data_IF_762371492002
#
_entry.id   IF_762371492002
#
_cell.length_a   1.000
_cell.length_b   1.000
_cell.length_c   1.000
_cell.angle_alpha   90.00
_cell.angle_beta   90.00
_cell.angle_gamma   90.00
#
_symmetry.space_group_name_H-M   'P 1'
#
loop_
_entity.id
_entity.type
_entity.pdbx_description
1 polymer ?
#
# COMPACT_ATOMS: atom_id res chain seq x y z
N UNK A 1 -19.89 0.70 32.90
CA UNK A 1 -18.36 1.58 33.06
C UNK A 1 -16.91 1.98 31.75
N UNK A 2 -16.97 2.78 31.89
CA UNK A 2 -16.13 3.45 30.54
C UNK A 2 -14.82 3.43 31.22
N UNK A 3 -13.79 2.26 30.75
CA UNK A 3 -12.96 2.60 31.54
C UNK A 3 -11.65 3.53 30.38
N UNK A 4 -11.52 4.69 31.54
CA UNK A 4 -10.04 5.64 31.62
C UNK A 4 -9.08 5.27 29.63
N UNK A 5 -8.98 6.02 28.90
CA UNK A 5 -8.35 5.37 27.87
C UNK A 5 -7.13 5.53 28.51
N UNK A 6 -6.08 3.88 28.50
CA UNK A 6 -4.92 3.48 28.43
C UNK A 6 -3.72 4.40 27.71
N UNK A 7 -3.16 5.35 28.40
CA UNK A 7 -2.17 5.55 27.59
C UNK A 7 -0.96 4.87 27.08
N UNK A 8 -1.17 4.12 27.56
CA UNK A 8 -0.33 2.38 27.17
C UNK A 8 -1.36 1.34 27.03
N UNK A 9 -0.99 0.95 26.14
CA UNK A 9 -1.48 -0.43 25.80
C UNK A 9 -0.27 -1.49 25.35
N UNK A 10 -0.54 -2.37 25.28
CA UNK A 10 1.04 -3.46 24.78
C UNK A 10 1.26 -2.81 23.34
N UNK A 11 0.24 -2.56 22.69
CA UNK A 11 0.58 -2.18 21.32
C UNK A 11 1.00 -1.42 21.13
N UNK A 12 0.80 -0.28 21.89
CA UNK A 12 1.58 1.06 21.73
C UNK A 12 2.89 0.96 22.52
N UNK A 13 3.26 0.36 23.20
CA UNK A 13 4.24 -0.03 23.99
C UNK A 13 5.28 -0.12 22.84
N UNK A 14 5.05 -1.43 22.12
CA UNK A 14 5.36 -1.91 21.08
C UNK A 14 6.26 -1.13 19.87
N UNK A 15 4.86 -0.49 19.25
CA UNK A 15 5.28 0.70 18.40
C UNK A 15 6.17 1.13 19.12
N UNK A 16 5.82 1.88 20.13
CA UNK A 16 7.13 3.23 20.79
C UNK A 16 8.74 2.80 20.50
N UNK A 17 8.39 1.77 21.12
CA UNK A 17 10.09 0.49 21.52
C UNK A 17 10.62 0.20 19.45
N UNK A 18 9.86 0.34 19.08
CA UNK A 18 10.09 -0.31 17.55
C UNK A 18 10.65 1.42 16.90
N UNK A 19 9.74 2.60 16.99
CA UNK A 19 9.82 3.89 16.14
C UNK A 19 11.27 4.02 17.41
N UNK A 20 11.55 4.23 18.73
CA UNK A 20 12.57 4.16 19.62
C UNK A 20 13.84 4.07 18.98
N UNK A 21 14.25 3.04 18.66
CA UNK A 21 15.13 2.10 17.90
C UNK A 21 15.40 2.55 16.74
N UNK A 22 14.37 3.11 16.15
CA UNK A 22 14.60 3.34 14.78
C UNK A 22 15.82 5.20 14.65
N UNK A 23 14.95 5.92 15.44
CA UNK A 23 15.14 6.96 15.95
C UNK A 23 16.51 7.46 16.46
N UNK A 24 16.76 6.12 17.62
CA UNK A 24 18.22 6.42 17.93
C UNK A 24 19.59 6.06 17.20
N UNK A 25 18.79 5.20 15.68
CA UNK A 25 20.01 4.33 14.70
C UNK A 25 20.17 5.29 13.87
N UNK A 26 19.62 6.31 14.08
CA UNK A 26 20.00 7.42 12.89
C UNK A 26 21.28 8.24 12.87
N UNK A 27 21.61 8.45 11.49
CA UNK A 27 22.83 8.97 11.70
C UNK A 27 22.21 11.03 11.16
N UNK A 28 23.25 11.85 11.40
CA UNK A 28 22.78 13.66 11.45
C UNK A 28 21.90 13.97 9.99
N UNK A 29 22.90 13.08 9.18
CA UNK A 29 22.29 13.04 7.26
C UNK A 29 20.60 12.46 7.62
N UNK A 30 20.15 12.25 7.73
CA UNK A 30 18.46 11.80 8.11
C UNK A 30 17.59 12.06 9.32
N UNK A 31 18.20 13.34 9.79
CA UNK A 31 17.12 14.21 10.99
C UNK A 31 16.25 14.79 10.17
N UNK A 32 15.94 15.10 9.46
CA UNK A 32 14.81 15.83 8.51
C UNK A 32 13.70 14.75 8.61
N UNK A 33 14.07 13.55 8.14
CA UNK A 33 13.65 11.87 8.24
C UNK A 33 13.13 11.52 9.37
N UNK A 34 13.58 10.98 10.73
CA UNK A 34 14.00 11.12 12.01
C UNK A 34 12.65 11.80 12.69
N UNK A 35 12.56 13.37 12.44
CA UNK A 35 11.90 14.04 12.69
C UNK A 35 10.80 13.78 12.79
N UNK A 36 10.46 13.87 11.23
CA UNK A 36 8.88 13.77 10.00
C UNK A 36 8.58 12.26 10.92
N UNK A 37 9.11 10.86 11.16
CA UNK A 37 8.82 9.48 11.88
C UNK A 37 8.28 9.72 13.20
N UNK A 38 9.31 11.10 14.07
CA UNK A 38 8.65 11.00 15.57
C UNK A 38 7.30 11.52 15.49
N UNK A 39 7.09 12.78 14.44
CA UNK A 39 5.86 13.58 14.52
C UNK A 39 4.91 12.97 14.32
N UNK A 40 4.76 12.02 13.05
CA UNK A 40 3.63 11.36 12.64
C UNK A 40 3.78 10.44 13.60
N UNK A 41 4.47 9.94 14.12
CA UNK A 41 3.79 9.09 15.32
C UNK A 41 3.10 9.51 16.79
N UNK A 42 3.52 10.62 16.78
CA UNK A 42 2.98 11.58 18.05
C UNK A 42 1.40 11.85 17.58
N UNK A 43 1.32 12.47 16.11
CA UNK A 43 0.09 12.46 15.76
C UNK A 43 -0.93 11.18 15.34
N UNK A 44 -0.50 10.45 15.01
CA UNK A 44 -0.85 9.29 15.19
C UNK A 44 -1.11 8.51 16.45
N UNK A 45 -0.59 8.42 16.92
CA UNK A 45 -0.68 8.07 18.85
C UNK A 45 -2.09 9.18 19.26
N UNK A 46 -2.00 10.39 19.07
CA UNK A 46 -2.99 11.48 19.22
C UNK A 46 -4.44 11.20 18.75
N UNK A 47 -4.53 11.17 17.53
CA UNK A 47 -5.33 10.61 16.65
C UNK A 47 -5.97 9.50 17.21
N UNK A 48 -5.29 8.74 17.58
CA UNK A 48 -5.82 6.56 18.26
C UNK A 48 -6.27 7.31 19.47
N UNK A 49 -5.97 7.75 20.68
CA UNK A 49 -5.91 8.14 21.52
C UNK A 49 -7.75 8.70 21.41
N UNK A 50 -7.68 10.03 20.93
CA UNK A 50 -9.19 11.06 20.32
C UNK A 50 -9.94 9.77 19.70
N UNK A 51 -10.00 8.68 19.14
CA UNK A 51 -10.79 7.62 18.58
C UNK A 51 -11.06 6.89 19.47
N UNK A 52 -10.16 6.48 20.60
CA UNK A 52 -10.88 5.64 21.55
C UNK A 52 -11.53 6.14 22.74
N UNK A 53 -11.17 7.63 22.73
CA UNK A 53 -11.60 8.55 23.80
C UNK A 53 -13.72 8.91 23.12
N UNK A 54 -13.89 8.73 22.17
CA UNK A 54 -14.78 9.16 21.30
C UNK A 54 -15.91 8.02 21.52
N UNK A 55 -17.44 8.24 21.81
CA UNK A 55 -18.02 7.58 21.56
C UNK A 55 -18.30 6.67 20.53
N UNK A 56 -18.25 5.49 20.63
CA UNK A 56 -18.37 4.36 19.51
C UNK A 56 -19.12 4.92 18.08
N UNK A 57 -20.48 5.79 18.63
CA UNK A 57 -21.48 6.35 17.62
C UNK A 57 -21.08 7.14 16.86
N UNK A 58 -19.50 8.41 17.40
CA UNK A 58 -19.15 9.26 16.25
C UNK A 58 -18.49 8.20 15.41
N UNK A 59 -17.60 7.41 15.68
CA UNK A 59 -16.74 6.55 14.43
C UNK A 59 -17.68 5.94 13.19
N UNK A 60 -18.60 5.66 14.00
CA UNK A 60 -19.87 4.27 13.08
C UNK A 60 -20.46 5.40 11.78
N UNK A 61 -20.35 6.83 12.56
CA UNK A 61 -21.35 7.26 11.67
C UNK A 61 -20.62 7.43 10.27
N UNK A 62 -19.20 7.66 10.27
CA UNK A 62 -18.41 8.07 8.56
C UNK A 62 -17.90 6.30 8.75
N UNK A 63 -17.23 5.65 9.44
CA UNK A 63 -16.74 4.63 9.14
C UNK A 63 -17.47 3.75 9.91
N UNK A 64 -18.30 2.63 8.91
CA UNK A 64 -18.49 1.52 10.29
C UNK A 64 -17.66 0.29 9.74
N UNK A 65 -17.10 0.34 10.88
CA UNK A 65 -15.69 -0.45 11.41
C UNK A 65 -16.35 -2.14 11.65
N UNK A 66 -14.94 -2.95 12.13
CA UNK A 66 -15.34 -4.21 12.41
C UNK A 66 -15.72 -3.94 13.84
N UNK A 67 -16.51 -4.61 14.89
CA UNK A 67 -16.31 -4.31 15.89
C UNK A 67 -15.23 -5.15 16.71
N UNK A 68 -14.70 -4.77 17.69
CA UNK A 68 -13.74 -5.13 18.98
C UNK A 68 -12.40 -5.53 18.45
N UNK A 69 -11.51 -4.41 17.26
CA UNK A 69 -10.56 -4.70 16.13
C UNK A 69 -9.79 -2.98 17.55
N UNK A 70 -9.00 -3.51 17.94
CA UNK A 70 -8.19 -2.15 17.78
C UNK A 70 -7.80 -1.43 16.89
N UNK A 71 -8.07 -0.15 16.81
CA UNK A 71 -8.26 0.67 15.72
C UNK A 71 -6.59 0.78 14.43
N UNK A 72 -5.72 0.09 15.47
CA UNK A 72 -3.99 -0.07 14.67
C UNK A 72 -3.77 1.45 13.95
N UNK A 73 -4.01 2.19 14.34
CA UNK A 73 -3.76 4.18 13.85
C UNK A 73 -2.33 4.05 13.77
N UNK A 74 -1.84 4.07 15.10
CA UNK A 74 -0.61 4.25 15.31
C UNK A 74 0.37 3.68 14.26
N UNK A 75 -0.01 1.94 14.52
CA UNK A 75 1.07 0.96 13.73
C UNK A 75 0.76 0.48 12.16
N UNK A 76 -0.42 1.36 11.70
CA UNK A 76 -0.65 1.27 10.51
C UNK A 76 0.27 2.78 9.66
N UNK A 77 0.00 3.38 10.82
CA UNK A 77 0.81 5.07 10.38
C UNK A 77 2.32 5.11 9.79
N UNK A 78 2.99 4.18 10.78
CA UNK A 78 4.71 4.08 11.06
C UNK A 78 4.73 2.96 10.04
N UNK A 79 4.26 1.92 10.07
CA UNK A 79 4.73 1.17 9.74
C UNK A 79 5.56 1.12 8.25
N UNK A 80 5.01 1.26 7.24
CA UNK A 80 5.54 1.72 6.00
C UNK A 80 6.61 2.89 5.87
N UNK A 81 6.32 4.05 6.47
CA UNK A 81 7.31 4.58 6.91
C UNK A 81 8.47 4.41 7.39
N UNK A 82 8.45 3.82 8.68
CA UNK A 82 9.46 3.08 9.49
C UNK A 82 10.30 2.10 8.48
N UNK A 83 9.55 1.45 7.96
CA UNK A 83 10.70 0.24 7.35
C UNK A 83 11.14 1.34 6.14
N UNK A 84 10.77 2.78 5.49
CA UNK A 84 11.62 3.08 4.80
C UNK A 84 12.91 3.67 5.23
N UNK A 85 12.45 4.37 6.35
CA UNK A 85 13.94 4.56 7.36
C UNK A 85 14.57 4.02 7.84
N UNK A 86 13.87 2.60 7.75
CA UNK A 86 15.43 1.26 8.58
C UNK A 86 16.28 1.39 6.90
N UNK A 87 15.21 1.00 5.80
CA UNK A 87 16.40 0.99 4.77
C UNK A 87 17.31 2.32 4.65
N UNK A 88 16.60 3.38 4.34
CA UNK A 88 17.53 4.76 4.56
C UNK A 88 19.00 4.12 5.32
N UNK A 89 19.19 4.05 6.75
CA UNK A 89 19.60 3.74 7.80
C UNK A 89 20.50 2.77 7.30
N UNK A 90 20.08 1.42 6.51
CA UNK A 90 21.01 0.51 6.26
C UNK A 90 21.75 1.21 4.74
N UNK A 91 20.83 1.48 3.74
CA UNK A 91 21.92 2.31 2.30
C UNK A 91 22.88 3.68 2.94
N UNK A 92 22.50 4.50 3.80
CA UNK A 92 23.73 5.64 4.38
C UNK A 92 24.46 4.64 4.83
N UNK A 93 24.60 3.46 5.43
CA UNK A 93 26.14 3.17 6.17
C UNK A 93 26.47 2.27 4.76
N UNK A 94 25.85 1.74 3.71
CA UNK A 94 27.01 1.47 2.61
C UNK A 94 27.48 2.19 1.55
N UNK A 95 26.42 3.94 2.17
CA UNK A 95 27.36 4.71 1.02
C UNK A 95 28.64 5.34 2.07
N UNK A 96 28.47 5.28 3.31
CA UNK A 96 29.65 5.94 3.83
C UNK A 96 30.77 4.89 3.82
N UNK A 97 30.63 3.35 3.57
CA UNK A 97 31.88 2.59 3.42
C UNK A 97 32.65 2.75 1.90
N UNK A 98 31.93 3.40 1.10
CA UNK A 98 32.16 4.47 -0.21
C UNK A 98 31.81 3.22 -1.47
N UNK A 99 30.88 2.18 -0.98
CA UNK A 99 29.97 1.21 -2.13
C UNK A 99 29.33 1.80 -3.28
N UNK A 100 29.94 1.95 -4.97
CA UNK A 100 29.56 2.39 -6.07
C UNK A 100 28.67 2.21 -6.20
N UNK A 101 27.71 3.43 -6.47
CA UNK A 101 26.33 3.19 -7.15
C UNK A 101 24.59 3.22 -6.04
N UNK A 102 24.84 3.36 -4.86
CA UNK A 102 24.66 3.55 -3.72
C UNK A 102 23.94 4.80 -3.48
N UNK A 103 24.68 6.11 -4.50
CA UNK A 103 23.87 7.20 -3.89
C UNK A 103 22.40 7.81 -4.34
N UNK A 104 22.57 7.34 -5.76
CA UNK A 104 21.61 7.31 -6.26
C UNK A 104 20.17 6.44 -5.73
N UNK A 105 20.28 5.19 -5.27
CA UNK A 105 19.53 4.89 -4.42
C UNK A 105 19.15 5.34 -3.14
N UNK A 106 19.75 5.97 -2.19
CA UNK A 106 19.52 6.68 -1.54
C UNK A 106 18.46 7.89 -1.78
N UNK A 107 18.85 8.38 -2.86
CA UNK A 107 18.24 9.60 -3.08
C UNK A 107 16.39 9.60 -3.47
N UNK A 108 16.24 8.02 -3.97
CA UNK A 108 15.24 7.59 -4.60
C UNK A 108 14.28 7.18 -3.37
N UNK A 109 15.41 6.64 -2.56
CA UNK A 109 14.40 6.17 -1.34
C UNK A 109 13.85 7.17 -0.19
N UNK A 110 15.04 8.71 -0.29
CA UNK A 110 14.51 9.38 0.20
C UNK A 110 13.43 9.85 0.25
N UNK A 111 13.28 10.24 -1.06
CA UNK A 111 11.57 10.69 -2.04
C UNK A 111 10.80 9.87 -1.30
N UNK A 112 10.97 8.10 -2.06
CA UNK A 112 9.71 6.97 -1.41
C UNK A 112 9.47 7.71 -0.21
N UNK A 113 10.48 7.66 0.94
CA UNK A 113 10.10 7.89 2.18
C UNK A 113 9.44 9.16 2.81
N UNK A 114 9.13 10.60 1.87
CA UNK A 114 8.47 11.51 1.96
C UNK A 114 7.49 11.40 1.30
N UNK A 115 6.96 10.65 0.19
CA UNK A 115 5.94 10.30 -0.33
C UNK A 115 4.95 9.52 0.43
N UNK A 116 5.70 8.30 0.94
CA UNK A 116 5.16 7.39 2.14
C UNK A 116 4.41 8.32 3.71
N UNK A 117 5.05 8.43 4.13
CA UNK A 117 4.95 9.80 5.25
C UNK A 117 3.71 10.77 4.78
N UNK A 118 3.88 11.68 3.69
CA UNK A 118 2.95 12.49 3.31
C UNK A 118 1.47 12.12 2.91
N UNK A 119 1.91 10.38 2.62
CA UNK A 119 0.44 9.87 2.14
C UNK A 119 -0.27 9.52 3.76
N UNK A 120 0.73 8.77 4.46
CA UNK A 120 0.26 8.39 6.13
C UNK A 120 -0.48 9.77 6.49
N UNK A 121 0.64 10.82 6.49
CA UNK A 121 0.41 12.30 7.56
C UNK A 121 -0.88 13.06 7.00
N UNK A 122 -1.33 12.81 5.63
CA UNK A 122 -2.90 14.03 5.02
C UNK A 122 -4.17 13.00 5.53
N UNK A 123 -4.07 11.42 5.91
CA UNK A 123 -5.11 10.90 6.37
C UNK A 123 -5.35 11.01 7.88
N UNK A 124 -3.93 11.09 8.81
CA UNK A 124 -4.24 11.21 9.82
C UNK A 124 -4.42 12.87 10.37
N UNK A 125 -4.38 13.63 9.03
CA UNK A 125 -4.76 15.43 9.73
C UNK A 125 -5.87 15.49 8.97
N UNK A 126 -6.86 14.26 7.68
CA UNK A 126 -8.46 14.23 7.60
C UNK A 126 -9.24 13.62 9.02
N UNK A 127 -8.43 12.63 9.60
CA UNK A 127 -9.15 11.89 10.70
C UNK A 127 -9.40 13.05 11.92
N UNK A 128 -7.98 13.84 12.01
CA UNK A 128 -7.90 14.54 13.12
C UNK A 128 -9.06 15.51 12.78
N UNK A 129 -9.34 16.23 11.70
CA UNK A 129 -10.46 17.09 11.11
C UNK A 129 -11.94 16.16 11.03
N UNK A 130 -11.62 15.53 11.30
CA UNK A 130 -13.45 14.70 11.28
C UNK A 130 -13.54 14.25 12.85
N UNK A 131 -12.73 13.97 13.88
CA UNK A 131 -12.97 14.15 15.30
C UNK A 131 -12.91 15.52 16.03
N UNK A 132 -12.60 16.94 15.45
CA UNK A 132 -12.39 17.74 15.69
C UNK A 132 -13.41 18.29 15.63
N UNK A 133 -13.92 18.32 14.55
CA UNK A 133 -15.78 18.70 14.32
C UNK A 133 -16.67 18.11 15.04
N UNK A 134 -16.46 16.76 15.54
CA UNK A 134 -17.71 16.36 16.55
C UNK A 134 -16.79 15.93 18.12
N UNK A 135 -16.40 16.51 18.49
CA UNK A 135 -15.61 16.61 19.81
C UNK A 135 -16.42 17.56 20.71
N UNK A 136 -17.08 17.29 21.73
CA UNK A 136 -16.89 18.59 22.72
C UNK A 136 -16.27 19.11 23.59
N UNK A 137 -15.86 19.87 23.75
CA UNK A 137 -14.98 20.95 24.74
C UNK A 137 -13.75 19.98 25.47
N UNK A 138 -14.25 18.74 25.90
CA UNK A 138 -13.45 18.23 26.64
C UNK A 138 -12.16 17.55 26.20
N UNK A 139 -11.86 17.88 24.50
CA UNK A 139 -10.79 17.41 24.17
C UNK A 139 -9.63 18.41 23.51
N UNK A 140 -9.93 19.19 24.10
CA UNK A 140 -9.33 20.46 23.94
C UNK A 140 -7.92 20.35 23.82
N UNK A 141 -7.07 19.56 24.78
CA UNK A 141 -5.77 19.28 24.90
C UNK A 141 -5.44 18.54 23.54
N UNK A 142 -5.76 17.40 23.50
CA UNK A 142 -4.94 16.22 22.39
C UNK A 142 -5.17 16.84 20.97
N UNK A 143 -6.24 17.77 20.60
CA UNK A 143 -6.25 18.58 19.57
C UNK A 143 -5.46 19.55 19.24
N UNK A 144 -4.86 20.61 20.37
CA UNK A 144 -3.90 21.08 20.52
C UNK A 144 -2.83 20.49 20.14
N UNK A 145 -2.06 19.50 20.41
CA UNK A 145 -0.84 18.44 20.42
C UNK A 145 -0.91 17.88 18.94
N UNK A 146 -2.47 17.52 18.50
CA UNK A 146 -2.22 17.09 17.02
C UNK A 146 -2.18 18.69 15.92
N UNK A 147 -2.84 19.42 16.39
CA UNK A 147 -2.36 21.05 15.09
C UNK A 147 -0.83 21.03 15.61
N UNK A 148 -0.25 21.11 16.76
CA UNK A 148 1.05 21.58 16.55
C UNK A 148 1.76 20.47 15.85
N UNK A 149 1.10 18.97 16.47
CA UNK A 149 2.06 18.19 14.88
C UNK A 149 2.09 18.24 13.85
N UNK A 150 0.94 18.94 13.06
CA UNK A 150 0.63 19.29 12.23
C UNK A 150 1.32 19.88 11.78
N UNK A 151 1.24 21.23 12.20
CA UNK A 151 2.14 22.16 11.83
C UNK A 151 3.89 22.32 11.89
N UNK A 152 4.39 21.57 12.77
CA UNK A 152 5.95 21.49 13.17
C UNK A 152 5.86 20.35 11.70
N UNK A 153 4.87 19.22 11.48
CA UNK A 153 5.60 17.91 10.56
C UNK A 153 5.40 18.89 8.82
N UNK A 154 4.46 19.94 8.59
CA UNK A 154 5.13 20.84 7.58
C UNK A 154 5.52 21.76 7.26
N UNK A 155 6.09 22.42 8.70
CA UNK A 155 7.70 22.86 8.36
C UNK A 155 8.47 22.11 8.66
N UNK A 156 8.60 21.21 9.20
CA UNK A 156 9.87 19.95 8.94
C UNK A 156 9.90 19.71 7.17
N UNK A 157 9.08 18.85 6.61
CA UNK A 157 8.91 18.91 4.94
C UNK A 157 9.01 20.02 4.18
N UNK A 158 8.90 21.16 4.52
CA UNK A 158 9.59 22.42 3.89
C UNK A 158 10.40 22.41 3.92
N UNK A 159 11.08 22.88 4.78
CA UNK A 159 12.78 22.56 5.66
C UNK A 159 13.75 21.78 4.86
N UNK A 160 13.18 20.55 4.87
CA UNK A 160 13.83 19.57 4.31
C UNK A 160 14.37 19.78 2.77
N UNK A 161 13.33 19.96 2.41
CA UNK A 161 13.13 20.55 0.69
C UNK A 161 13.72 21.74 0.31
N UNK A 162 13.59 22.67 1.32
CA UNK A 162 14.51 23.79 0.65
C UNK A 162 15.52 23.65 1.00
N UNK A 163 15.84 23.42 2.01
CA UNK A 163 17.23 22.57 2.39
C UNK A 163 18.13 22.35 1.21
N UNK A 164 17.43 20.84 0.86
CA UNK A 164 18.12 19.56 -0.19
C UNK A 164 17.67 20.55 -1.68
N UNK A 165 17.31 21.38 -1.96
CA UNK A 165 16.91 21.98 -3.63
C UNK A 165 17.92 22.85 -3.38
N UNK A 166 18.98 22.92 -4.96
CA UNK A 166 19.30 23.79 -5.90
C UNK A 166 18.39 24.98 -6.29
N UNK A 167 17.03 24.65 -6.44
CA UNK A 167 16.27 25.42 -7.62
C UNK A 167 15.11 25.60 -6.94
N UNK A 168 14.21 26.58 -6.86
CA UNK A 168 12.44 26.33 -6.07
C UNK A 168 11.46 25.53 -7.00
N UNK A 169 11.77 25.83 -8.17
CA UNK A 169 10.66 24.73 -8.64
C UNK A 169 10.77 23.50 -8.71
N UNK A 170 12.29 22.58 -8.38
CA UNK A 170 11.76 21.59 -8.53
C UNK A 170 11.38 21.45 -6.86
N UNK A 171 11.68 21.76 -5.94
CA UNK A 171 11.01 21.58 -4.68
C UNK A 171 9.68 21.67 -4.33
N UNK A 172 9.04 22.52 -5.46
CA UNK A 172 7.64 22.87 -5.64
C UNK A 172 6.47 21.56 -5.96
N UNK A 173 7.73 21.42 -7.53
CA UNK A 173 7.37 19.77 -7.86
C UNK A 173 6.81 18.85 -7.39
N UNK A 174 7.93 18.30 -5.92
CA UNK A 174 7.59 17.55 -4.97
C UNK A 174 6.96 18.15 -4.33
N UNK A 175 6.67 19.36 -3.69
CA UNK A 175 5.71 19.36 -2.92
C UNK A 175 4.20 19.47 -3.57
N UNK A 176 3.96 20.05 -4.67
CA UNK A 176 2.77 19.29 -5.49
C UNK A 176 2.85 17.68 -5.78
N UNK A 177 3.78 16.95 -5.90
CA UNK A 177 3.92 15.13 -5.62
C UNK A 177 3.19 14.95 -4.53
N UNK A 178 3.63 15.29 -3.58
CA UNK A 178 3.52 14.90 -2.19
C UNK A 178 1.94 15.46 -1.88
N UNK A 179 1.54 16.39 -2.27
CA UNK A 179 0.14 17.05 -1.98
C UNK A 179 -1.01 15.85 -3.04
N UNK A 180 -0.44 15.53 -4.36
CA UNK A 180 -1.48 14.77 -5.11
C UNK A 180 -1.49 13.39 -4.23
N UNK A 181 0.08 12.81 -3.90
CA UNK A 181 -0.52 11.74 -3.04
C UNK A 181 -1.48 11.23 -1.47
N UNK A 182 -0.96 12.54 -1.12
CA UNK A 182 -1.67 12.69 0.21
C UNK A 182 -3.22 12.85 -0.28
N UNK A 183 -3.82 13.45 -1.41
CA UNK A 183 -5.27 13.21 -1.29
C UNK A 183 -5.37 12.34 -2.05
N UNK A 184 -4.53 11.95 -2.89
CA UNK A 184 -5.17 10.24 -3.47
C UNK A 184 -5.39 8.94 -2.37
N UNK A 185 -4.39 9.27 -1.06
CA UNK A 185 -4.35 8.31 -0.35
C UNK A 185 -6.14 8.38 0.50
N UNK A 186 -6.63 10.12 1.15
CA UNK A 186 -7.70 10.00 1.45
C UNK A 186 -8.97 9.92 0.75
N UNK A 187 -8.47 9.90 -0.26
CA UNK A 187 -9.56 9.31 -1.54
C UNK A 187 -9.80 7.48 -1.17
N UNK A 188 -9.22 7.08 -1.17
CA UNK A 188 -8.62 5.98 -1.49
C UNK A 188 -8.99 5.13 -0.07
N UNK A 189 -8.60 5.80 0.82
CA UNK A 189 -9.04 5.23 2.31
C UNK A 189 -10.48 5.52 2.52
N UNK A 190 -11.15 6.30 1.98
CA UNK A 190 -12.45 6.49 1.85
C UNK A 190 -13.37 5.54 1.56
N UNK A 191 -12.90 5.46 0.25
CA UNK A 191 -13.83 4.32 -0.83
C UNK A 191 -13.60 2.66 -0.22
N UNK A 192 -11.97 2.80 0.49
CA UNK A 192 -11.98 0.97 0.99
C UNK A 192 -12.70 1.16 2.12
N UNK A 193 -12.82 1.84 3.19
CA UNK A 193 -13.88 1.77 4.41
C UNK A 193 -15.48 1.90 3.70
N UNK A 194 -15.74 2.24 3.40
CA UNK A 194 -16.75 2.69 2.42
C UNK A 194 -17.68 1.29 1.96
N UNK A 195 -16.94 0.93 1.16
CA UNK A 195 -16.91 -0.65 0.24
C UNK A 195 -16.83 -1.46 0.98
N UNK A 196 -15.68 -1.59 2.36
CA UNK A 196 -15.84 -2.81 2.81
C UNK A 196 -15.96 -2.60 4.47
N UNK A 197 -16.84 -1.87 5.02
CA UNK A 197 -16.96 -1.53 6.69
C UNK A 197 -16.75 -2.55 7.37
N UNK A 198 -17.01 -3.85 7.19
CA UNK A 198 -16.65 -4.94 8.38
C UNK A 198 -15.68 -5.53 8.67
N UNK A 199 -14.52 -5.60 6.87
CA UNK A 199 -13.33 -6.39 6.56
C UNK A 199 -12.13 -5.88 7.36
N UNK A 200 -11.77 -4.44 7.64
CA UNK A 200 -10.69 -3.95 8.15
C UNK A 200 -10.40 -2.94 9.15
N UNK A 201 -9.73 -2.91 9.89
CA UNK A 201 -9.32 -2.03 11.16
C UNK A 201 -8.98 -0.68 10.11
N UNK A 202 -9.35 0.78 10.71
CA UNK A 202 -8.53 1.91 10.09
C UNK A 202 -7.17 1.69 9.80
N UNK A 203 -6.20 1.17 10.78
CA UNK A 203 -5.20 0.71 10.67
C UNK A 203 -4.60 -0.07 9.88
N UNK A 204 -5.31 -1.47 9.25
CA UNK A 204 -5.40 -1.66 8.21
C UNK A 204 -5.79 -1.37 6.99
N UNK A 205 -6.67 -0.77 7.03
CA UNK A 205 -7.32 0.15 5.54
C UNK A 205 -6.31 0.96 5.49
N UNK A 206 -5.48 1.74 6.44
CA UNK A 206 -4.37 3.23 6.24
C UNK A 206 -3.59 2.44 5.40
N UNK A 207 -2.73 1.05 5.90
CA UNK A 207 -1.76 0.40 5.46
C UNK A 207 -1.54 -0.28 4.20
N UNK A 208 -3.00 -0.62 3.44
CA UNK A 208 -3.12 -0.68 2.59
C UNK A 208 -3.57 0.33 1.81
N UNK A 209 -3.95 1.30 2.14
CA UNK A 209 -4.15 2.55 0.90
C UNK A 209 -2.97 3.15 0.97
N UNK A 210 -1.80 3.41 1.87
CA UNK A 210 -1.00 4.20 1.29
C UNK A 210 0.08 2.87 0.49
N UNK A 211 0.14 1.84 0.75
CA UNK A 211 0.68 0.51 -0.23
C UNK A 211 0.21 0.97 -1.70
N UNK A 212 -1.06 1.21 -1.72
CA UNK A 212 -1.91 1.09 -2.89
C UNK A 212 -0.98 2.18 -3.46
N UNK A 213 -1.35 3.61 -3.16
CA UNK A 213 -1.28 4.73 -3.69
C UNK A 213 0.30 4.85 -3.99
N UNK A 214 1.55 4.32 -3.30
CA UNK A 214 2.62 4.34 -3.30
C UNK A 214 2.88 3.68 -4.64
N UNK A 215 2.03 2.09 -4.78
CA UNK A 215 2.13 1.45 -5.86
C UNK A 215 2.18 1.51 -7.25
N UNK A 216 0.62 2.43 -7.04
CA UNK A 216 -0.01 2.81 -8.33
C UNK A 216 0.99 4.08 -8.65
N UNK A 217 1.42 5.17 -7.96
CA UNK A 217 2.23 6.29 -8.45
C UNK A 217 3.53 5.84 -9.13
N UNK A 218 4.32 4.68 -8.83
CA UNK A 218 5.27 4.62 -9.32
C UNK A 218 4.87 4.24 -11.02
N UNK A 219 4.25 2.94 -11.32
CA UNK A 219 3.84 3.49 -12.25
C UNK A 219 3.27 3.72 -13.09
N UNK A 220 2.75 5.13 -12.65
CA UNK A 220 2.02 6.76 -13.10
C UNK A 220 3.20 7.60 -13.25
N UNK A 221 4.61 7.62 -12.50
CA UNK A 221 5.78 8.18 -12.78
C UNK A 221 6.42 7.79 -13.48
N UNK A 222 6.68 6.79 -14.31
CA UNK A 222 7.20 5.59 -15.29
C UNK A 222 6.45 6.55 -16.65
N UNK A 223 5.11 6.00 -16.16
CA UNK A 223 4.13 6.86 -17.71
C UNK A 223 4.87 8.28 -17.95
N UNK A 224 4.41 9.17 -16.77
CA UNK A 224 4.68 10.50 -16.99
C UNK A 224 6.07 10.84 -17.63
N UNK A 225 7.39 10.17 -17.43
CA UNK A 225 8.77 10.47 -17.43
C UNK A 225 8.80 9.91 -18.85
N UNK A 226 8.33 9.02 -19.59
CA UNK A 226 7.70 8.64 -21.08
C UNK A 226 7.37 9.37 -21.59
N UNK A 227 5.99 9.33 -21.31
CA UNK A 227 4.97 10.67 -22.26
C UNK A 227 5.88 12.45 -22.52
N UNK A 228 6.70 12.61 -21.43
CA UNK A 228 7.03 13.91 -21.36
C UNK A 228 9.13 14.29 -21.97
N UNK A 229 9.15 12.44 -21.77
CA UNK A 229 10.44 12.09 -22.90
C UNK A 229 10.33 12.71 -24.18
N UNK A 230 8.73 12.17 -24.88
CA UNK A 230 8.46 12.42 -26.20
C UNK A 230 8.39 14.00 -26.00
N UNK A 231 8.28 14.74 -25.47
CA UNK A 231 8.01 16.17 -25.80
C UNK A 231 9.27 17.24 -25.45
N UNK A 232 10.35 16.72 -24.31
CA UNK A 232 11.09 17.46 -24.74
C UNK A 232 11.98 17.19 -23.32
N UNK A 233 13.49 16.98 -23.67
CA UNK A 233 14.53 16.79 -22.87
C UNK A 233 14.51 17.95 -21.56
N UNK A 234 14.03 17.73 -20.77
CA UNK A 234 13.99 18.56 -19.10
C UNK A 234 15.07 17.13 -18.60
N UNK A 235 15.84 17.39 -18.02
CA UNK A 235 16.36 17.13 -17.12
C UNK A 235 16.11 17.46 -15.67
N UNK A 236 14.78 17.94 -15.41
CA UNK A 236 14.46 18.27 -14.00
C UNK A 236 13.33 17.23 -13.72
N UNK A 237 12.93 16.25 -13.87
CA UNK A 237 11.93 15.59 -13.77
C UNK A 237 12.69 13.75 -14.09
N UNK A 238 14.32 13.45 -14.01
CA UNK A 238 14.63 12.17 -13.69
C UNK A 238 14.11 11.96 -12.21
N UNK A 239 13.16 11.76 -11.89
CA UNK A 239 13.31 11.01 -10.57
C UNK A 239 14.32 9.72 -11.16
N UNK A 240 15.27 9.27 -10.70
CA UNK A 240 15.99 8.25 -11.16
C UNK A 240 15.74 6.86 -10.27
N UNK A 241 14.73 6.74 -11.32
CA UNK A 241 13.66 5.30 -10.90
C UNK A 241 14.72 4.19 -12.00
N UNK A 242 16.25 4.76 -11.72
CA UNK A 242 17.29 2.90 -12.34
C UNK A 242 18.04 2.87 -11.01
N UNK A 243 17.05 2.36 -10.30
CA UNK A 243 17.46 0.81 -9.66
C UNK A 243 17.20 -0.29 -11.13
N UNK A 244 17.89 -1.51 -11.24
CA UNK A 244 17.93 -2.02 -12.05
C UNK A 244 16.30 -3.12 -11.50
N UNK A 245 15.27 -2.78 -11.79
CA UNK A 245 14.02 -3.50 -11.48
C UNK A 245 14.10 -4.78 -12.34
N UNK A 246 13.92 -6.22 -11.61
CA UNK A 246 13.61 -7.44 -11.95
C UNK A 246 12.45 -7.43 -12.91
N UNK A 247 12.14 -8.04 -14.13
CA UNK A 247 11.14 -8.20 -15.24
C UNK A 247 10.00 -8.69 -14.29
N UNK A 248 10.38 -9.55 -13.69
CA UNK A 248 9.47 -9.99 -12.26
C UNK A 248 8.61 -8.94 -11.44
N UNK A 249 9.75 -8.29 -11.08
CA UNK A 249 8.70 -6.92 -10.43
C UNK A 249 8.33 -6.04 -10.68
N UNK A 250 8.31 -5.69 -12.09
CA UNK A 250 7.71 -5.24 -13.17
C UNK A 250 6.24 -6.04 -13.40
N UNK A 251 6.17 -7.08 -13.71
CA UNK A 251 4.96 -7.91 -14.18
C UNK A 251 4.25 -8.06 -13.13
N UNK A 252 4.92 -8.46 -11.67
CA UNK A 252 3.55 -8.23 -10.41
C UNK A 252 3.18 -7.20 -10.38
N UNK A 253 3.41 -5.93 -10.42
CA UNK A 253 3.07 -4.41 -10.17
C UNK A 253 2.12 -4.42 -11.27
N UNK A 254 2.45 -4.74 -12.60
CA UNK A 254 1.48 -4.27 -13.62
C UNK A 254 0.11 -5.40 -13.16
N UNK A 255 0.16 -6.46 -12.88
CA UNK A 255 -0.90 -7.61 -12.58
C UNK A 255 -1.70 -7.51 -11.58
N UNK A 256 -1.24 -6.64 -10.05
CA UNK A 256 -1.75 -6.39 -9.43
C UNK A 256 -2.56 -5.11 -9.43
N UNK A 257 -1.53 -4.02 -9.86
CA UNK A 257 -2.22 -2.88 -10.08
C UNK A 257 -3.65 -3.19 -11.70
N UNK A 258 -3.71 -3.59 -12.19
CA UNK A 258 -4.98 -4.17 -12.88
C UNK A 258 -5.97 -4.70 -12.46
N UNK A 259 -5.46 -6.04 -11.60
CA UNK A 259 -6.95 -6.56 -10.86
C UNK A 259 -7.26 -5.83 -9.45
N UNK A 260 -6.27 -4.38 -9.17
CA UNK A 260 -7.15 -3.64 -8.40
C UNK A 260 -7.84 -2.93 -8.86
N UNK A 261 -7.30 -1.86 -10.35
CA UNK A 261 -8.10 -0.96 -10.66
C UNK A 261 -9.42 -1.82 -11.48
N UNK A 262 -9.76 -3.10 -11.39
CA UNK A 262 -10.39 -3.68 -12.60
C UNK A 262 -11.77 -3.32 -11.94
N UNK A 263 -12.29 -3.73 -10.84
CA UNK A 263 -13.28 -3.95 -9.78
C UNK A 263 -13.92 -2.10 -9.87
N UNK A 264 -12.95 -1.12 -9.46
CA UNK A 264 -13.06 0.09 -9.47
C UNK A 264 -13.94 0.30 -10.95
N UNK A 265 -13.27 0.77 -11.90
CA UNK A 265 -13.58 0.32 -12.90
C UNK A 265 -15.19 -0.38 -13.66
N UNK A 266 -15.03 -1.46 -13.22
CA UNK A 266 -16.11 -2.39 -13.93
C UNK A 266 -17.55 -1.97 -13.21
N UNK A 267 -17.38 -1.13 -12.69
CA UNK A 267 -19.16 -0.51 -12.34
C UNK A 267 -19.24 0.36 -13.49
N UNK A 268 -18.14 1.61 -13.56
CA UNK A 268 -18.40 2.11 -14.99
C UNK A 268 -18.90 1.46 -16.19
N UNK A 269 -18.20 0.40 -16.40
CA UNK A 269 -18.59 -0.21 -17.49
C UNK A 269 -19.85 -0.91 -17.93
N UNK A 270 -20.22 -1.47 -16.86
CA UNK A 270 -21.49 -1.86 -16.76
C UNK A 270 -22.62 -0.71 -16.68
N UNK A 271 -23.05 0.52 -16.10
CA UNK A 271 -23.16 1.57 -16.31
C UNK A 271 -23.27 2.23 -17.81
N UNK A 272 -22.21 1.82 -18.85
CA UNK A 272 -22.18 2.14 -19.85
C UNK A 272 -22.75 1.02 -20.61
N UNK A 273 -23.13 0.12 -20.39
CA UNK A 273 -23.52 -1.03 -21.07
C UNK A 273 -24.67 -1.28 -20.92
N UNK A 274 -25.40 -0.69 -19.32
CA UNK A 274 -26.70 -0.95 -18.99
C UNK A 274 -27.36 0.40 -20.41
N UNK A 275 -26.11 1.88 -20.33
CA UNK A 275 -27.00 2.97 -21.38
C UNK A 275 -26.87 2.50 -22.43
N UNK A 276 -26.24 1.37 -23.29
CA UNK A 276 -25.97 1.19 -24.62
C UNK A 276 -27.00 0.31 -24.39
N UNK A 277 -27.45 -0.68 -24.06
CA UNK A 277 -28.27 -1.84 -23.96
C UNK A 277 -29.94 -1.50 -23.68
N UNK A 278 -30.43 -0.86 -24.55
CA UNK A 278 -31.71 -0.54 -24.86
C UNK A 278 -33.32 -1.66 -24.65
N UNK A 279 -32.28 -2.77 -24.76
CA UNK A 279 -32.84 -4.31 -24.88
C UNK A 279 -34.25 -4.10 -23.28
N UNK A 280 -35.48 -4.50 -23.91
CA UNK A 280 -36.58 -4.45 -22.94
C UNK A 280 -36.46 -5.51 -21.51
N UNK A 281 -36.93 -5.49 -20.43
CA UNK A 281 -37.04 -6.57 -19.27
C UNK A 281 -36.90 -7.66 -19.55
N UNK A 282 -35.35 -8.19 -19.84
CA UNK A 282 -35.25 -9.70 -19.74
C UNK A 282 -35.54 -10.23 -18.22
N UNK A 283 -35.52 -11.62 -18.00
CA UNK A 283 -35.81 -12.51 -16.98
C UNK A 283 -34.62 -12.66 -15.87
N UNK A 284 -34.39 -12.43 -14.79
CA UNK A 284 -34.21 -11.87 -13.56
C UNK A 284 -32.54 -12.66 -13.78
N UNK A 285 -32.93 -14.32 -14.07
CA UNK A 285 -31.45 -15.64 -14.45
C UNK A 285 -30.79 -14.99 -15.36
N UNK A 286 -31.15 -14.65 -16.60
CA UNK A 286 -30.52 -14.31 -17.82
C UNK A 286 -29.28 -13.12 -17.52
N UNK A 287 -29.75 -11.99 -16.38
CA UNK A 287 -28.95 -10.43 -16.49
C UNK A 287 -28.07 -11.20 -15.23
N UNK A 288 -27.81 -12.34 -14.72
CA UNK A 288 -26.97 -12.67 -13.83
C UNK A 288 -25.90 -13.68 -14.66
N UNK A 289 -26.01 -13.68 -15.57
CA UNK A 289 -25.32 -14.93 -16.57
C UNK A 289 -24.79 -13.85 -17.30
N UNK A 290 -24.85 -12.68 -17.73
CA UNK A 290 -24.48 -11.75 -18.70
C UNK A 290 -24.00 -11.21 -18.03
N UNK A 291 -24.18 -10.74 -16.82
CA UNK A 291 -23.28 -9.55 -15.96
C UNK A 291 -21.77 -10.32 -15.64
N UNK A 292 -22.19 -11.66 -14.84
CA UNK A 292 -20.69 -12.60 -14.84
C UNK A 292 -19.85 -12.93 -15.83
N UNK A 293 -20.63 -13.17 -17.13
CA UNK A 293 -19.72 -13.60 -18.82
C UNK A 293 -19.43 -11.68 -18.89
N UNK A 294 -19.83 -10.88 -18.85
CA UNK A 294 -19.54 -9.60 -19.11
C UNK A 294 -18.03 -9.38 -18.27
N UNK A 295 -18.10 -9.26 -17.10
CA UNK A 295 -16.99 -9.71 -15.62
C UNK A 295 -16.19 -10.61 -16.29
N UNK A 296 -16.36 -11.37 -16.55
CA UNK A 296 -15.17 -12.67 -16.91
C UNK A 296 -14.01 -12.09 -18.34
N UNK A 297 -15.13 -11.81 -19.26
CA UNK A 297 -14.41 -11.39 -20.64
C UNK A 297 -13.86 -9.90 -20.02
N UNK A 298 -14.21 -8.82 -19.78
CA UNK A 298 -13.92 -7.73 -19.68
C UNK A 298 -12.23 -7.74 -18.23
N UNK A 299 -12.51 -8.74 -17.15
CA UNK A 299 -11.47 -8.90 -16.43
C UNK A 299 -10.28 -9.99 -17.36
N UNK A 300 -10.41 -10.55 -18.32
CA UNK A 300 -9.44 -11.18 -19.04
C UNK A 300 -8.62 -10.49 -20.42
N UNK A 301 -9.91 -9.41 -20.67
CA UNK A 301 -9.17 -8.52 -21.62
C UNK A 301 -8.23 -7.10 -20.90
N UNK A 302 -8.77 -6.82 -19.46
CA UNK A 302 -7.56 -5.88 -18.77
C UNK A 302 -6.60 -6.46 -18.72
N UNK A 303 -6.68 -7.94 -17.82
CA UNK A 303 -4.97 -8.60 -17.51
C UNK A 303 -4.28 -8.82 -19.06
N UNK A 304 -4.83 -9.34 -20.23
CA UNK A 304 -3.98 -10.04 -20.95
C UNK A 304 -3.78 -9.09 -22.26
N UNK A 305 -4.56 -8.15 -22.19
CA UNK A 305 -4.56 -6.79 -23.10
C UNK A 305 -3.84 -5.80 -22.59
N UNK A 306 -5.11 -4.88 -21.73
CA UNK A 306 -4.40 -3.35 -21.66
C UNK A 306 -3.85 -3.70 -20.67
N UNK A 307 -3.74 -4.00 -19.41
CA UNK A 307 -2.46 -4.62 -18.78
C UNK A 307 -0.64 -4.46 -19.42
N UNK A 308 -0.68 -5.76 -19.84
CA UNK A 308 0.46 -6.04 -20.75
C UNK A 308 0.74 -4.53 -21.67
N UNK A 309 -0.55 -4.39 -22.48
CA UNK A 309 0.27 -3.31 -23.49
C UNK A 309 0.87 -1.79 -22.71
N UNK A 310 -0.34 -1.75 -21.51
CA UNK A 310 0.33 -0.47 -20.70
C UNK A 310 1.73 -0.39 -20.20
N UNK A 311 2.03 -1.84 -19.67
CA UNK A 311 3.75 -2.38 -19.47
C UNK A 311 4.56 -1.63 -20.44
N UNK A 312 4.45 -2.78 -21.96
CA UNK A 312 5.28 -2.81 -22.90
C UNK A 312 5.56 -0.91 -23.08
N UNK A 313 4.33 -0.47 -23.77
CA UNK A 313 4.17 0.87 -22.94
C UNK A 313 5.22 1.67 -22.73
N UNK A 314 5.07 1.94 -20.95
CA UNK A 314 5.80 2.23 -20.28
C UNK A 314 6.95 2.12 -19.78
N UNK A 315 7.65 0.75 -19.87
CA UNK A 315 8.74 -0.38 -19.45
C UNK A 315 9.53 -0.77 -20.25
N UNK A 316 9.61 -0.05 -21.37
CA UNK A 316 9.89 -0.64 -22.82
C UNK A 316 10.16 -2.36 -22.86
N UNK A 317 9.16 -3.40 -22.14
CA UNK A 317 9.21 -4.22 -22.22
C UNK A 317 8.51 -4.88 -23.46
N UNK A 318 9.76 -5.54 -24.24
CA UNK A 318 9.97 -5.68 -25.61
C UNK A 318 9.01 -6.99 -25.81
N UNK A 319 8.86 -7.92 -24.31
CA UNK A 319 8.06 -9.08 -25.00
C UNK A 319 6.60 -9.10 -24.57
N UNK A 320 5.81 -9.75 -24.63
CA UNK A 320 4.42 -9.66 -24.38
C UNK A 320 4.75 -10.32 -22.62
N UNK A 321 4.06 -9.77 -21.59
CA UNK A 321 4.20 -10.47 -20.29
C UNK A 321 3.77 -11.72 -19.97
N UNK A 322 3.00 -12.46 -20.38
CA UNK A 322 2.15 -13.35 -20.54
C UNK A 322 3.28 -14.80 -21.27
N UNK A 323 4.10 -14.32 -22.90
CA UNK A 323 5.46 -15.00 -22.98
C UNK A 323 6.19 -14.89 -22.56
N UNK A 324 7.22 -14.17 -21.84
CA UNK A 324 7.74 -14.20 -20.90
C UNK A 324 7.51 -14.57 -19.55
N UNK A 325 6.59 -14.99 -18.89
CA UNK A 325 6.69 -15.43 -18.08
C UNK A 325 6.58 -17.36 -18.90
N UNK A 326 6.27 -17.69 -19.70
CA UNK A 326 5.92 -18.62 -20.17
C UNK A 326 7.52 -18.94 -20.34
N UNK A 327 8.26 -18.22 -21.19
CA UNK A 327 9.66 -18.62 -21.26
C UNK A 327 11.06 -18.67 -19.99
N UNK A 328 10.51 -18.03 -19.00
CA UNK A 328 10.61 -17.51 -17.26
C UNK A 328 10.37 -19.02 -17.03
N UNK A 329 9.64 -19.78 -16.80
CA UNK A 329 9.19 -21.05 -16.31
C UNK A 329 9.65 -22.08 -17.58
N UNK A 330 10.04 -21.83 -18.61
CA UNK A 330 10.54 -23.06 -19.62
C UNK A 330 11.65 -22.97 -19.49
N UNK A 331 12.83 -21.94 -19.56
CA UNK A 331 14.16 -22.07 -18.98
C UNK A 331 15.15 -22.70 -18.46
N UNK A 332 14.10 -23.47 -17.08
CA UNK A 332 14.58 -24.24 -15.81
C UNK A 332 13.50 -24.90 -15.84
N UNK A 333 12.86 -26.20 -16.74
CA UNK A 333 11.92 -26.71 -16.61
C UNK A 333 12.00 -27.76 -15.41
N UNK A 334 12.95 -28.27 -15.13
CA UNK A 334 13.08 -29.33 -14.05
C UNK A 334 12.87 -28.62 -12.71
N UNK A 335 13.02 -27.12 -11.94
CA UNK A 335 13.14 -26.36 -11.48
C UNK A 335 11.94 -25.56 -11.49
N UNK A 336 11.58 -25.13 -12.08
CA UNK A 336 10.68 -23.48 -12.18
C UNK A 336 9.20 -24.42 -12.14
N UNK A 337 9.40 -25.18 -13.37
CA UNK A 337 8.29 -26.44 -13.69
C UNK A 337 7.78 -27.08 -12.79
N UNK A 338 8.19 -28.14 -12.29
CA UNK A 338 8.52 -28.29 -10.97
C UNK A 338 7.73 -27.66 -9.94
N UNK A 339 8.30 -26.84 -9.28
CA UNK A 339 7.60 -25.91 -8.46
C UNK A 339 6.23 -25.14 -8.64
N UNK A 340 6.09 -24.92 -9.92
CA UNK A 340 4.65 -24.92 -10.38
C UNK A 340 3.64 -25.91 -10.17
N UNK A 341 4.09 -27.36 -10.19
CA UNK A 341 3.61 -28.18 -10.45
C UNK A 341 2.83 -28.52 -8.88
N UNK A 342 4.20 -28.84 -7.84
CA UNK A 342 4.04 -28.75 -6.87
C UNK A 342 2.76 -27.74 -6.11
N UNK A 343 3.40 -26.51 -6.53
CA UNK A 343 2.32 -25.52 -5.86
C UNK A 343 0.42 -25.47 -6.30
N UNK A 344 0.59 -26.40 -7.58
CA UNK A 344 -1.25 -26.83 -7.90
C UNK A 344 -1.65 -27.99 -7.60
N UNK A 345 -1.04 -28.51 -7.02
CA UNK A 345 -1.09 -29.58 -6.19
C UNK A 345 -1.34 -29.29 -4.63
N UNK A 346 -0.47 -28.75 -4.03
CA UNK A 346 -0.75 -28.20 -3.22
C UNK A 346 -2.13 -27.16 -3.04
N UNK A 347 -2.61 -26.13 -3.59
CA UNK A 347 -3.39 -25.16 -4.00
C UNK A 347 -4.73 -26.58 -4.51
N UNK A 348 -4.88 -27.64 -4.95
CA UNK A 348 -6.04 -28.32 -5.34
C UNK A 348 -6.26 -29.32 -4.25
N UNK A 349 -5.00 -30.06 -3.65
CA UNK A 349 -5.34 -30.47 -1.93
C UNK A 349 -6.08 -29.77 -1.42
N UNK A 350 -5.38 -28.83 -0.69
CA UNK A 350 -5.88 -27.98 0.20
C UNK A 350 -7.35 -27.30 -0.16
N UNK A 351 -8.00 -27.21 -1.63
CA UNK A 351 -8.87 -26.47 -1.94
C UNK A 351 -10.14 -27.49 -1.93
N UNK A 352 -9.74 -28.73 -2.21
CA UNK A 352 -10.58 -30.12 -1.94
C UNK A 352 -10.57 -30.35 -0.09
N UNK A 353 -10.14 -30.66 0.50
CA UNK A 353 -9.53 -30.94 1.84
C UNK A 353 -10.49 -29.82 2.54
N UNK A 354 -10.45 -28.09 2.62
CA UNK A 354 -11.16 -27.44 2.54
C UNK A 354 -12.45 -27.17 2.22
N UNK A 355 -13.25 -27.33 1.29
CA UNK A 355 -14.35 -27.65 0.84
C UNK A 355 -15.15 -28.74 1.64
N UNK A 356 -14.53 -30.34 1.64
CA UNK A 356 -14.97 -31.46 2.38
C UNK A 356 -14.91 -30.80 4.12
N UNK A 357 -14.22 -30.27 4.77
CA UNK A 357 -14.17 -30.01 6.03
C UNK A 357 -14.90 -28.65 6.15
N UNK A 358 -15.47 -27.46 5.73
CA UNK A 358 -16.24 -26.62 5.61
C UNK A 358 -17.91 -27.05 5.83
N UNK A 359 -18.11 -28.00 4.65
CA UNK A 359 -19.13 -28.79 4.34
C UNK A 359 -19.71 -29.17 5.65
N UNK A 360 -18.27 -29.56 7.04
CA UNK A 360 -18.69 -30.49 7.71
C UNK A 360 -18.99 -29.09 9.29
N UNK A 361 -20.27 -28.61 8.87
CA UNK A 361 -20.32 -27.83 10.26
C UNK A 361 -19.90 -27.54 11.31
N UNK A 362 -19.29 -28.33 11.94
CA UNK A 362 -18.48 -28.48 13.63
C UNK A 362 -17.56 -28.14 13.79
N UNK A 363 -16.90 -27.36 12.51
CA UNK A 363 -15.00 -27.11 12.85
C UNK A 363 -15.98 -25.52 13.04
N UNK A 364 -14.12 -25.41 14.25
CA UNK A 364 -13.73 -24.22 14.73
C UNK A 364 -13.37 -22.80 13.91
N UNK A 365 -13.70 -22.19 13.61
CA UNK A 365 -13.01 -20.80 12.96
C UNK A 365 -11.46 -20.73 13.05
N UNK A 366 -11.18 -21.46 14.78
CA UNK A 366 -9.80 -21.10 15.33
C UNK A 366 -9.04 -22.70 14.08
N UNK A 367 -9.59 -24.05 13.88
CA UNK A 367 -8.93 -24.67 13.15
C UNK A 367 -8.81 -24.32 11.53
N UNK A 368 -9.50 -23.60 11.05
CA UNK A 368 -9.36 -23.14 9.35
C UNK A 368 -7.89 -22.01 9.59
N UNK A 369 -8.25 -21.16 10.67
CA UNK A 369 -6.80 -20.58 10.69
C UNK A 369 -5.58 -20.82 10.42
N UNK A 370 -5.37 -21.82 11.28
CA UNK A 370 -4.17 -22.68 11.70
C UNK A 370 -4.02 -23.24 10.22
N UNK A 371 -4.53 -23.87 9.34
CA UNK A 371 -4.97 -24.60 8.27
C UNK A 371 -4.45 -23.79 7.10
N UNK A 372 -4.86 -22.44 6.92
CA UNK A 372 -4.26 -21.11 6.29
C UNK A 372 -2.83 -21.12 6.30
N UNK A 373 -2.48 -20.96 7.50
CA UNK A 373 -0.86 -20.59 8.13
C UNK A 373 -0.14 -22.08 7.31
N UNK A 374 -0.85 -22.87 7.78
CA UNK A 374 0.11 -23.92 7.06
C UNK A 374 0.04 -24.73 6.07
N UNK A 375 -0.69 -24.11 4.75
CA UNK A 375 -0.67 -24.21 4.05
C UNK A 375 0.31 -23.17 2.99
N UNK A 376 0.45 -21.55 3.58
CA UNK A 376 1.41 -20.79 3.35
C UNK A 376 2.42 -21.06 3.34
N UNK A 377 2.74 -21.97 4.34
CA UNK A 377 3.87 -22.65 4.54
C UNK A 377 4.66 -23.37 3.73
N UNK A 378 3.98 -24.27 3.88
CA UNK A 378 3.88 -25.53 2.44
C UNK A 378 4.24 -24.90 1.41
N UNK A 379 3.41 -23.59 1.14
CA UNK A 379 3.71 -23.01 -0.67
C UNK A 379 5.02 -22.44 -0.33
N UNK A 380 5.54 -21.90 0.58
CA UNK A 380 7.06 -21.27 0.58
C UNK A 380 8.21 -22.34 0.61
N UNK A 381 8.08 -23.26 1.77
CA UNK A 381 9.16 -23.98 2.39
C UNK A 381 9.99 -24.56 0.68
N UNK A 382 9.58 -25.04 -0.34
CA UNK A 382 9.91 -25.36 -1.45
C UNK A 382 10.98 -24.58 -1.75
N UNK A 383 10.20 -23.21 -2.20
CA UNK A 383 11.07 -21.95 -3.01
C UNK A 383 12.42 -21.69 -1.81
N UNK A 384 11.83 -21.30 -0.69
CA UNK A 384 13.31 -20.95 0.37
C UNK A 384 14.33 -22.72 0.40
N UNK A 385 14.08 -23.53 0.22
CA UNK A 385 15.34 -24.69 0.26
C UNK A 385 16.00 -24.83 -1.13
N UNK A 386 15.32 -24.84 -2.52
CA UNK A 386 15.89 -24.36 -3.39
C UNK A 386 17.04 -23.09 -3.82
N UNK A 387 16.21 -22.10 -2.86
CA UNK A 387 16.97 -20.71 -2.70
C UNK A 387 18.47 -21.16 -2.14
N UNK A 388 18.36 -21.61 -0.84
CA UNK A 388 19.65 -22.43 -0.17
C UNK A 388 20.52 -22.96 -1.13
N UNK A 389 19.98 -24.05 -1.56
CA UNK A 389 20.93 -24.99 -2.43
C UNK A 389 21.51 -24.36 -3.57
N UNK A 390 21.26 -22.76 -3.99
CA UNK A 390 21.77 -21.96 -5.37
C UNK A 390 23.02 -21.56 -4.59
N UNK A 391 23.23 -21.30 -3.11
CA UNK A 391 23.96 -20.52 -2.22
C UNK A 391 24.96 -21.30 -2.02
N UNK A 392 25.03 -22.65 -1.85
CA UNK A 392 26.02 -23.94 -1.31
C UNK A 392 26.64 -24.71 -2.48
#
# INVERSE_FOLDING_TARGET
MASSPSFLTGERAVVALFIGQIVFSISQSLLSESLSLSLLSLLALSVEISVDASSSVSLSHFFKTRPGASSGIILGAVTLPGLMVSKLIQISRAVSLNQVGTEAELENLQLLYWVTSASCFTVLAYLCFIFYRQSDSKNCATFRVSLSCIALYFGVCCVSFAVKSHGGWYAVAILLWLFFHGFAAVKLIQNILHTFPACASIGEALLVTVGLVIYFSDMLACTAAKSHGYFTASKLVMVPYGVQRSEVSIIIQGLITGLLIFPMLFKNVLQILERVSSAPSRDRGDDQMRRSLVFYVSLVFVLVIAVPSWMQLVQDFHVHPFLWVLDFVLSEPLKRLSLCIYWLVVIYVSVIRFYNISKSSKIERILLRKYYHLMAVLMFVPALILQLWQFS
#
